data_IF_120722769062
#
_entry.id   IF_120722769062
#
_cell.length_a   1.000
_cell.length_b   1.000
_cell.length_c   1.000
_cell.angle_alpha   90.00
_cell.angle_beta   90.00
_cell.angle_gamma   90.00
#
_symmetry.space_group_name_H-M   'P 1'
#
loop_
_entity.id
_entity.type
_entity.pdbx_description
1 polymer ?
#
# COMPACT_ATOMS: atom_id res chain seq x y z
N UNK A 1 37.13 -87.67 -35.04
CA UNK A 1 37.63 -88.51 -36.19
C UNK A 1 38.57 -89.38 -35.67
N UNK A 2 38.23 -90.54 -35.61
CA UNK A 2 39.19 -91.59 -34.91
C UNK A 2 40.63 -91.18 -35.30
N UNK A 3 41.88 -91.14 -34.19
CA UNK A 3 43.07 -90.68 -34.64
C UNK A 3 43.73 -92.31 -35.42
N UNK A 4 44.27 -92.01 -36.86
CA UNK A 4 45.46 -92.61 -37.08
C UNK A 4 46.31 -93.25 -36.30
N UNK A 5 46.13 -94.67 -36.12
CA UNK A 5 47.26 -95.63 -35.35
C UNK A 5 48.92 -95.39 -36.15
N UNK A 6 49.71 -95.37 -34.77
CA UNK A 6 50.25 -94.70 -35.10
C UNK A 6 51.59 -95.80 -36.31
N UNK A 7 50.60 -97.51 -35.91
CA UNK A 7 51.03 -98.74 -37.09
C UNK A 7 51.00 -98.54 -37.96
N UNK A 8 49.72 -97.93 -38.68
CA UNK A 8 49.13 -98.04 -40.07
C UNK A 8 50.49 -98.04 -41.34
N UNK A 9 50.23 -99.00 -41.96
CA UNK A 9 51.08 -98.85 -42.99
C UNK A 9 51.78 -97.71 -43.86
N UNK A 10 52.56 -97.44 -44.74
CA UNK A 10 52.73 -96.29 -45.50
C UNK A 10 52.43 -95.93 -46.08
N UNK A 11 51.57 -97.16 -47.47
CA UNK A 11 50.89 -96.83 -48.51
C UNK A 11 49.34 -96.01 -48.13
N UNK A 12 48.93 -96.10 -46.73
CA UNK A 12 47.50 -95.83 -46.77
C UNK A 12 47.77 -94.48 -46.24
N UNK A 13 48.51 -93.72 -46.38
CA UNK A 13 49.22 -92.29 -45.75
C UNK A 13 47.97 -91.14 -46.50
N UNK A 14 47.81 -91.03 -47.71
CA UNK A 14 47.24 -90.44 -48.62
C UNK A 14 45.68 -90.33 -48.95
N UNK A 15 45.21 -91.70 -48.22
CA UNK A 15 44.22 -91.78 -47.84
C UNK A 15 43.52 -91.35 -46.70
N UNK A 16 44.18 -91.35 -45.45
CA UNK A 16 44.44 -90.73 -43.99
C UNK A 16 44.42 -89.26 -44.44
N UNK A 17 45.05 -89.11 -45.17
CA UNK A 17 45.08 -87.09 -45.52
C UNK A 17 43.97 -86.79 -46.35
N UNK A 18 43.42 -87.40 -47.19
CA UNK A 18 42.48 -86.77 -47.98
C UNK A 18 40.99 -87.08 -47.05
N UNK A 19 41.10 -87.98 -46.09
CA UNK A 19 39.71 -88.64 -45.14
C UNK A 19 40.31 -87.09 -43.75
N UNK A 20 41.25 -86.92 -43.36
CA UNK A 20 41.30 -85.65 -42.92
C UNK A 20 41.15 -84.00 -43.43
N UNK A 21 41.62 -84.01 -44.70
CA UNK A 21 41.17 -83.01 -45.40
C UNK A 21 39.74 -82.67 -45.37
N UNK A 22 38.76 -83.81 -45.89
CA UNK A 22 37.60 -83.92 -46.03
C UNK A 22 36.46 -83.80 -44.67
N UNK A 23 36.94 -84.53 -43.87
CA UNK A 23 36.82 -83.91 -42.08
C UNK A 23 37.04 -82.43 -41.33
N UNK A 24 37.84 -81.90 -42.00
CA UNK A 24 38.24 -80.67 -42.05
C UNK A 24 37.24 -79.55 -42.72
N UNK A 25 36.99 -79.92 -44.05
CA UNK A 25 36.27 -79.08 -45.22
C UNK A 25 34.79 -79.36 -44.53
N UNK A 26 34.27 -80.45 -43.72
CA UNK A 26 32.49 -81.08 -43.20
C UNK A 26 32.88 -79.70 -42.16
N UNK A 27 33.93 -79.75 -41.62
CA UNK A 27 33.76 -79.23 -39.89
C UNK A 27 33.18 -77.66 -40.56
N UNK A 28 34.42 -76.90 -41.22
CA UNK A 28 34.29 -75.90 -41.63
C UNK A 28 33.13 -75.43 -42.59
N UNK A 29 32.12 -75.90 -43.28
CA UNK A 29 31.23 -75.76 -44.26
C UNK A 29 30.21 -75.96 -42.50
N UNK A 30 30.05 -76.23 -42.26
CA UNK A 30 29.03 -76.44 -41.06
C UNK A 30 28.62 -74.82 -40.26
N UNK A 31 27.88 -74.53 -39.95
CA UNK A 31 27.28 -73.79 -39.04
C UNK A 31 27.36 -73.81 -37.85
N UNK A 32 28.39 -73.22 -36.65
CA UNK A 32 28.54 -73.30 -35.17
C UNK A 32 27.20 -73.25 -34.29
N UNK A 33 26.83 -74.11 -33.24
CA UNK A 33 25.37 -73.93 -33.02
C UNK A 33 25.46 -73.09 -31.59
N UNK A 34 24.55 -72.48 -31.25
CA UNK A 34 24.36 -71.58 -30.66
C UNK A 34 25.04 -72.06 -29.02
N UNK A 35 24.98 -73.38 -28.63
CA UNK A 35 25.64 -73.89 -27.38
C UNK A 35 26.80 -74.18 -27.81
N UNK A 36 27.25 -73.74 -28.77
CA UNK A 36 29.07 -73.94 -28.74
C UNK A 36 30.04 -72.18 -29.46
N UNK A 37 28.95 -71.42 -28.48
CA UNK A 37 28.83 -69.92 -28.88
C UNK A 37 29.21 -69.28 -30.26
N UNK A 38 28.53 -69.89 -31.65
CA UNK A 38 27.74 -69.86 -32.94
C UNK A 38 26.77 -68.94 -32.14
N UNK A 39 26.11 -68.70 -33.88
CA UNK A 39 25.17 -67.92 -34.27
C UNK A 39 23.99 -69.19 -34.28
N UNK A 40 24.20 -70.48 -34.77
CA UNK A 40 23.38 -71.44 -35.63
C UNK A 40 23.04 -70.83 -36.99
N UNK A 41 23.53 -69.78 -37.43
CA UNK A 41 22.66 -69.43 -38.82
C UNK A 41 23.29 -69.31 -39.87
N UNK A 42 23.06 -69.47 -40.92
CA UNK A 42 23.87 -69.78 -42.52
C UNK A 42 23.63 -67.99 -42.87
N UNK A 43 23.20 -67.21 -42.90
CA UNK A 43 22.95 -65.88 -43.01
C UNK A 43 23.30 -64.77 -42.14
N UNK A 44 23.63 -63.62 -42.63
CA UNK A 44 24.24 -62.65 -41.83
C UNK A 44 22.58 -62.04 -40.80
N UNK A 45 21.26 -62.14 -41.79
CA UNK A 45 20.36 -61.65 -40.75
C UNK A 45 20.10 -62.37 -40.09
N UNK A 46 19.92 -63.87 -40.06
CA UNK A 46 19.41 -65.01 -39.16
C UNK A 46 20.48 -64.69 -37.77
N UNK A 47 22.08 -64.61 -38.19
CA UNK A 47 22.74 -64.39 -37.37
C UNK A 47 22.75 -63.08 -36.35
N UNK A 48 21.99 -61.25 -36.63
CA UNK A 48 21.73 -60.45 -35.84
C UNK A 48 20.81 -60.84 -34.99
N UNK A 49 19.54 -61.52 -35.52
CA UNK A 49 18.30 -61.98 -34.75
C UNK A 49 18.46 -63.12 -33.40
N UNK A 50 19.37 -63.91 -33.96
CA UNK A 50 20.03 -64.97 -32.92
C UNK A 50 20.83 -64.15 -31.92
N UNK A 51 21.42 -63.01 -31.94
CA UNK A 51 22.28 -62.27 -31.14
C UNK A 51 21.36 -61.25 -30.71
N UNK A 52 19.86 -61.43 -30.74
CA UNK A 52 19.07 -60.19 -30.43
C UNK A 52 19.68 -58.23 -30.65
N UNK A 53 20.47 -58.61 -32.23
CA UNK A 53 20.49 -57.41 -32.40
C UNK A 53 19.56 -56.92 -33.57
N UNK A 54 18.53 -55.56 -32.84
CA UNK A 54 17.99 -55.39 -34.08
C UNK A 54 18.64 -55.06 -35.47
N UNK A 55 17.41 -54.78 -36.26
CA UNK A 55 18.49 -54.18 -37.79
C UNK A 55 18.15 -52.49 -37.70
N UNK A 56 19.28 -52.34 -38.63
CA UNK A 56 19.47 -51.12 -38.49
C UNK A 56 18.80 -49.83 -38.57
N UNK A 57 17.52 -50.28 -39.10
CA UNK A 57 16.79 -49.48 -39.45
C UNK A 57 15.76 -49.72 -38.35
N UNK A 58 15.66 -50.22 -37.06
CA UNK A 58 15.00 -50.09 -35.64
C UNK A 58 16.46 -49.87 -34.98
N UNK A 59 17.49 -49.98 -34.87
CA UNK A 59 18.69 -49.33 -34.30
C UNK A 59 18.82 -47.91 -33.88
N UNK A 60 17.88 -47.54 -35.46
CA UNK A 60 18.48 -45.59 -35.27
C UNK A 60 16.96 -45.66 -35.06
N UNK A 61 15.61 -45.92 -34.68
CA UNK A 61 15.04 -45.59 -34.10
C UNK A 61 14.81 -45.73 -32.10
N UNK A 62 15.59 -47.00 -31.88
CA UNK A 62 15.88 -47.07 -30.48
C UNK A 62 17.06 -46.02 -29.98
N UNK A 63 17.75 -45.65 -30.79
CA UNK A 63 18.61 -44.61 -30.46
C UNK A 63 18.20 -43.38 -29.69
N UNK A 64 17.30 -43.09 -30.65
CA UNK A 64 16.66 -41.96 -30.52
C UNK A 64 15.79 -41.25 -29.11
N UNK A 65 15.26 -42.35 -28.93
CA UNK A 65 14.62 -42.67 -27.24
C UNK A 65 15.39 -41.54 -26.55
N UNK A 66 16.54 -41.53 -25.82
CA UNK A 66 16.27 -40.26 -24.96
C UNK A 66 17.53 -39.14 -25.32
N UNK A 67 17.15 -38.47 -26.22
CA UNK A 67 17.85 -37.14 -26.03
C UNK A 67 17.02 -35.93 -27.06
N UNK A 68 15.83 -35.89 -27.19
CA UNK A 68 14.48 -35.51 -27.05
C UNK A 68 13.74 -35.84 -28.77
N UNK A 69 13.48 -36.77 -28.86
CA UNK A 69 12.57 -37.35 -30.03
C UNK A 69 11.28 -36.91 -29.97
N UNK A 70 11.15 -35.83 -30.73
CA UNK A 70 9.78 -35.04 -30.50
C UNK A 70 9.20 -35.12 -31.89
N UNK A 71 8.02 -35.99 -32.53
CA UNK A 71 7.25 -35.43 -33.89
C UNK A 71 6.10 -34.72 -33.43
N UNK A 72 5.47 -34.45 -31.99
CA UNK A 72 4.59 -33.61 -31.90
C UNK A 72 4.79 -33.83 -30.33
N UNK A 73 5.70 -33.92 -29.38
CA UNK A 73 5.51 -33.83 -27.84
C UNK A 73 5.87 -32.42 -27.24
N UNK A 74 4.94 -31.96 -26.49
CA UNK A 74 5.12 -31.11 -25.77
C UNK A 74 5.91 -31.42 -24.16
N UNK A 75 7.27 -31.12 -24.25
CA UNK A 75 7.94 -31.14 -23.33
C UNK A 75 7.14 -30.33 -21.81
N UNK A 76 6.13 -31.10 -21.73
CA UNK A 76 4.92 -30.37 -20.79
C UNK A 76 5.72 -30.54 -19.01
N UNK A 77 6.05 -29.58 -18.59
CA UNK A 77 7.23 -29.63 -17.34
C UNK A 77 6.51 -29.74 -16.26
N UNK A 78 4.92 -29.55 -16.21
CA UNK A 78 3.83 -29.66 -15.32
C UNK A 78 2.91 -30.08 -15.91
N UNK A 79 2.15 -31.32 -15.44
CA UNK A 79 0.93 -31.98 -16.58
C UNK A 79 -0.23 -31.32 -15.54
N UNK A 80 -0.05 -30.04 -14.84
CA UNK A 80 -1.49 -29.22 -14.19
C UNK A 80 -1.46 -28.27 -15.50
N UNK A 81 -2.74 -28.19 -15.76
CA UNK A 81 -3.55 -27.18 -16.66
C UNK A 81 -3.38 -25.55 -16.61
N UNK A 82 -2.70 -25.57 -15.66
CA UNK A 82 -2.21 -23.92 -15.04
C UNK A 82 -0.64 -23.45 -15.44
N UNK A 83 0.05 -24.23 -15.79
CA UNK A 83 1.52 -23.83 -16.15
C UNK A 83 2.25 -24.38 -17.28
N UNK A 84 2.28 -24.07 -18.51
CA UNK A 84 2.82 -24.44 -19.80
C UNK A 84 4.05 -24.13 -20.20
N UNK A 85 5.18 -24.06 -19.83
CA UNK A 85 6.39 -23.18 -20.37
C UNK A 85 6.29 -24.23 -21.58
N UNK A 86 6.15 -24.11 -22.95
CA UNK A 86 6.44 -24.84 -23.96
C UNK A 86 7.24 -24.40 -24.87
N UNK A 87 8.13 -25.61 -25.08
CA UNK A 87 9.50 -24.49 -26.51
C UNK A 87 8.93 -25.63 -27.49
N UNK A 88 8.40 -24.87 -28.57
CA UNK A 88 7.71 -25.74 -29.83
C UNK A 88 8.36 -25.60 -30.70
N UNK A 89 8.86 -25.98 -31.97
CA UNK A 89 9.26 -26.14 -33.02
C UNK A 89 8.09 -26.12 -34.39
N UNK A 90 8.07 -25.08 -34.83
CA UNK A 90 6.86 -25.00 -36.07
C UNK A 90 5.38 -24.38 -35.54
N UNK A 91 5.36 -22.52 -36.10
CA UNK A 91 4.61 -22.35 -36.53
C UNK A 91 4.48 -22.30 -37.76
N UNK A 92 4.69 -23.68 -38.44
CA UNK A 92 4.77 -23.66 -40.00
C UNK A 92 5.89 -22.95 -41.01
N UNK A 93 7.04 -22.49 -40.40
CA UNK A 93 7.86 -21.84 -40.43
C UNK A 93 9.09 -22.51 -39.84
N UNK A 94 8.99 -23.38 -39.67
CA UNK A 94 10.24 -24.17 -38.58
C UNK A 94 11.54 -23.32 -37.71
N UNK A 95 10.68 -22.46 -37.05
CA UNK A 95 11.47 -21.74 -36.36
C UNK A 95 11.19 -22.50 -34.55
N UNK A 96 12.41 -22.07 -33.81
CA UNK A 96 12.06 -22.68 -32.06
C UNK A 96 10.93 -21.34 -32.01
N UNK A 97 9.90 -21.62 -30.97
CA UNK A 97 9.28 -20.71 -30.86
C UNK A 97 8.84 -21.21 -28.78
N UNK A 98 9.22 -20.25 -28.12
CA UNK A 98 8.56 -20.57 -26.60
C UNK A 98 6.94 -19.84 -26.70
N UNK A 99 6.36 -20.59 -26.45
CA UNK A 99 5.12 -20.04 -25.82
C UNK A 99 4.78 -20.71 -24.52
N UNK A 100 4.30 -19.41 -24.21
CA UNK A 100 3.80 -19.12 -22.26
C UNK A 100 2.29 -18.97 -22.57
N UNK A 101 1.80 -19.12 -21.70
CA UNK A 101 -0.18 -19.20 -21.47
C UNK A 101 -0.08 -17.72 -21.54
N UNK A 102 -1.43 -17.34 -21.91
CA UNK A 102 -2.18 -16.03 -21.89
C UNK A 102 -2.32 -15.90 -20.28
N UNK A 103 -1.93 -16.47 -19.75
CA UNK A 103 -2.44 -16.26 -18.21
C UNK A 103 -1.31 -16.44 -17.50
N UNK A 104 0.26 -16.72 -17.96
CA UNK A 104 1.32 -17.10 -17.70
C UNK A 104 2.28 -16.24 -18.04
N UNK A 105 2.00 -15.16 -19.41
CA UNK A 105 2.30 -13.66 -19.15
C UNK A 105 2.54 -12.44 -18.19
N UNK A 106 1.53 -13.21 -17.56
CA UNK A 106 0.83 -12.04 -16.05
C UNK A 106 2.85 -11.90 -15.51
N UNK A 107 3.77 -12.79 -15.48
CA UNK A 107 5.00 -12.44 -14.36
C UNK A 107 5.81 -10.95 -15.18
N UNK A 108 5.36 -10.12 -16.34
CA UNK A 108 6.37 -8.87 -16.35
C UNK A 108 4.99 -7.99 -16.34
N UNK A 109 3.59 -7.87 -16.70
CA UNK A 109 2.56 -7.52 -16.46
C UNK A 109 2.05 -6.86 -15.19
N UNK A 110 2.66 -7.84 -14.20
CA UNK A 110 2.01 -7.92 -12.57
C UNK A 110 2.85 -6.85 -12.38
N UNK A 111 3.95 -7.00 -12.52
CA UNK A 111 5.02 -6.41 -11.59
C UNK A 111 4.40 -4.92 -11.66
N UNK A 112 4.21 -3.98 -12.98
CA UNK A 112 4.46 -3.19 -13.63
C UNK A 112 2.36 -2.57 -13.17
N UNK A 113 1.55 -3.33 -13.34
CA UNK A 113 0.41 -3.49 -12.71
C UNK A 113 0.53 -3.18 -11.01
N UNK A 114 1.16 -3.58 -10.63
CA UNK A 114 1.28 -3.75 -8.95
C UNK A 114 1.95 -2.20 -8.70
N UNK A 115 2.99 -1.87 -9.19
CA UNK A 115 3.32 -0.56 -9.12
C UNK A 115 2.86 0.31 -8.85
N UNK A 116 2.34 0.15 -10.44
CA UNK A 116 1.25 1.75 -10.73
C UNK A 116 -0.10 2.00 -9.98
N UNK A 117 -0.72 0.22 -9.41
CA UNK A 117 -1.45 0.64 -8.17
C UNK A 117 -1.12 0.97 -6.75
N UNK A 118 0.29 0.73 -6.51
CA UNK A 118 1.21 1.24 -5.41
C UNK A 118 1.04 2.81 -5.75
N UNK A 119 1.89 3.33 -6.37
CA UNK A 119 1.60 4.72 -7.07
C UNK A 119 0.54 5.22 -6.77
N UNK A 120 -0.60 5.09 -7.63
CA UNK A 120 -2.06 5.55 -7.72
C UNK A 120 -2.83 5.44 -5.71
N UNK A 121 -2.73 4.46 -5.07
CA UNK A 121 -3.01 4.37 -3.64
C UNK A 121 -2.27 5.43 -3.06
N UNK A 122 -0.69 5.21 -2.89
CA UNK A 122 0.11 6.75 -2.06
C UNK A 122 -0.22 8.06 -3.32
N UNK A 123 -0.63 8.54 -4.19
CA UNK A 123 -0.71 9.66 -4.15
C UNK A 123 -2.28 9.87 -3.95
N UNK A 124 -3.31 9.07 -3.74
CA UNK A 124 -4.38 9.36 -3.69
C UNK A 124 -4.36 9.55 -1.68
N UNK A 125 -3.42 8.69 -1.00
CA UNK A 125 -3.48 9.10 0.48
C UNK A 125 -2.90 10.47 0.31
N UNK A 126 -1.46 10.24 -0.57
CA UNK A 126 -1.38 11.96 -0.34
C UNK A 126 -2.20 13.12 -0.35
N UNK A 127 -2.86 13.32 -1.56
CA UNK A 127 -4.05 14.33 -1.64
C UNK A 127 -5.11 13.79 -0.47
N UNK A 128 -5.35 13.17 0.50
CA UNK A 128 -6.18 13.16 1.23
C UNK A 128 -5.89 13.51 2.54
N UNK A 129 -4.28 13.52 2.84
CA UNK A 129 -4.18 13.93 3.79
C UNK A 129 -3.66 15.33 3.64
N UNK A 130 -3.68 16.01 2.71
CA UNK A 130 -3.66 17.47 2.12
C UNK A 130 -4.82 18.37 2.24
N UNK A 131 -5.02 19.20 3.24
CA UNK A 131 -6.53 20.54 3.20
C UNK A 131 -5.75 21.62 1.49
N UNK A 132 -7.04 21.41 0.33
CA UNK A 132 -6.84 22.05 -0.67
C UNK A 132 -6.78 23.13 -0.43
N UNK A 133 -5.24 23.89 -1.43
CA UNK A 133 -5.56 25.85 -1.00
C UNK A 133 -6.57 26.59 -1.17
N UNK A 134 -7.51 26.47 -1.69
CA UNK A 134 -8.65 26.91 -2.07
C UNK A 134 -9.90 25.81 -1.63
N UNK A 135 -11.37 26.26 -0.39
CA UNK A 135 -12.56 25.88 -0.32
C UNK A 135 -13.03 24.45 -0.22
N UNK A 136 -11.55 24.19 0.61
CA UNK A 136 -11.87 22.65 1.32
C UNK A 136 -12.36 23.11 2.75
N UNK A 137 -12.88 21.69 3.65
CA UNK A 137 -13.69 21.94 4.46
C UNK A 137 -12.98 21.12 5.17
N UNK A 138 -12.04 21.89 6.94
CA UNK A 138 -11.99 20.78 7.55
C UNK A 138 -12.76 20.63 8.68
N UNK A 139 -12.29 19.00 9.06
CA UNK A 139 -13.35 18.71 10.63
C UNK A 139 -12.50 18.20 11.55
N UNK A 140 -12.29 19.02 12.81
CA UNK A 140 -11.21 18.57 13.89
C UNK A 140 -9.92 19.81 14.17
N UNK A 141 -9.20 19.59 15.06
CA UNK A 141 -8.22 20.49 15.23
C UNK A 141 -7.17 21.06 14.19
N UNK A 142 -6.74 21.95 14.02
CA UNK A 142 -5.76 22.12 13.16
C UNK A 142 -4.53 22.60 13.63
N UNK A 143 -3.51 21.85 14.35
CA UNK A 143 -2.30 22.06 14.53
C UNK A 143 -1.48 23.06 13.33
N UNK A 144 -0.91 23.78 14.71
CA UNK A 144 -0.41 24.47 13.26
C UNK A 144 1.36 24.59 13.59
N UNK A 145 2.07 23.50 14.36
CA UNK A 145 3.21 23.73 15.08
C UNK A 145 4.38 24.69 14.30
N UNK A 146 4.35 25.34 13.52
CA UNK A 146 5.56 26.08 12.98
C UNK A 146 5.03 27.76 12.97
N UNK A 147 3.76 28.06 12.84
CA UNK A 147 2.96 29.30 12.87
C UNK A 147 4.17 29.94 13.56
N UNK A 148 4.49 31.18 12.58
CA UNK A 148 5.22 31.99 13.06
C UNK A 148 4.38 33.47 13.69
N UNK A 149 5.04 34.01 14.53
CA UNK A 149 4.52 35.77 15.02
C UNK A 149 3.98 36.18 13.27
N UNK A 150 2.89 36.99 13.68
CA UNK A 150 2.43 37.82 12.49
C UNK A 150 3.35 39.05 12.46
N UNK A 151 3.87 39.72 11.14
CA UNK A 151 4.96 40.39 11.43
C UNK A 151 4.25 41.88 11.08
N UNK A 152 3.27 41.81 10.84
CA UNK A 152 2.38 43.00 10.49
C UNK A 152 1.20 42.88 10.52
N UNK A 153 0.39 43.75 11.35
CA UNK A 153 -1.49 43.56 11.54
C UNK A 153 -1.93 42.37 11.96
N UNK A 154 -2.49 42.75 13.10
CA UNK A 154 -3.38 42.02 13.86
C UNK A 154 -4.78 42.48 14.17
N UNK A 155 -5.57 41.14 12.92
CA UNK A 155 -6.78 41.25 13.10
C UNK A 155 -6.86 40.06 14.30
N UNK A 156 -7.90 41.08 15.38
CA UNK A 156 -7.86 40.41 16.30
C UNK A 156 -9.25 39.26 15.81
N UNK A 157 -9.00 38.00 15.53
CA UNK A 157 -9.94 37.01 15.37
C UNK A 157 -10.42 36.47 16.73
N UNK A 158 -11.07 36.08 17.35
CA UNK A 158 -11.90 35.02 18.36
C UNK A 158 -12.95 34.15 17.76
N UNK A 159 -12.66 33.16 18.19
CA UNK A 159 -13.50 31.63 18.07
C UNK A 159 -14.87 32.44 18.72
N UNK A 160 -15.78 32.20 17.99
CA UNK A 160 -17.40 32.39 18.06
C UNK A 160 -18.47 31.39 18.87
N UNK A 161 -19.33 31.36 19.35
CA UNK A 161 -19.44 29.98 19.85
C UNK A 161 -20.31 28.95 19.30
N UNK A 162 -20.18 28.97 17.77
CA UNK A 162 -20.03 27.92 16.70
C UNK A 162 -18.61 27.37 16.17
N UNK A 163 -17.62 27.66 17.07
CA UNK A 163 -16.61 27.34 17.17
C UNK A 163 -15.57 28.04 15.75
N UNK A 164 -16.32 28.61 15.17
CA UNK A 164 -15.54 29.54 14.24
C UNK A 164 -14.89 30.97 14.42
N UNK A 165 -13.91 30.60 13.29
CA UNK A 165 -13.05 32.09 13.55
C UNK A 165 -13.55 33.52 12.74
N UNK A 166 -13.97 33.82 13.85
CA UNK A 166 -14.44 35.25 13.25
C UNK A 166 -14.09 36.47 12.90
N UNK A 167 -14.25 37.80 12.44
CA UNK A 167 -13.81 38.81 12.16
C UNK A 167 -15.29 39.52 12.73
N UNK A 168 -14.97 40.66 13.97
CA UNK A 168 -15.80 41.36 14.59
C UNK A 168 -16.16 42.39 12.75
N UNK A 169 -17.87 41.93 12.83
CA UNK A 169 -18.64 43.17 11.90
C UNK A 169 -18.88 44.23 12.51
N UNK A 170 -18.29 45.35 12.15
CA UNK A 170 -18.96 46.70 12.74
C UNK A 170 -19.06 47.97 11.93
N UNK A 171 -19.53 47.47 10.38
CA UNK A 171 -20.48 47.86 9.63
C UNK A 171 -21.41 48.18 10.01
N UNK A 172 -21.96 49.45 9.69
CA UNK A 172 -23.56 50.01 9.70
C UNK A 172 -24.46 49.42 9.40
N UNK A 173 -24.61 48.66 8.26
CA UNK A 173 -24.90 47.62 7.68
C UNK A 173 -25.39 46.37 8.06
N UNK A 174 -25.01 46.29 9.28
CA UNK A 174 -25.19 44.75 9.84
C UNK A 174 -26.04 45.49 11.31
N UNK A 175 -25.82 46.36 11.90
CA UNK A 175 -26.38 46.89 13.22
C UNK A 175 -27.35 47.66 13.26
N UNK A 176 -28.63 47.54 14.07
CA UNK A 176 -29.97 47.96 13.80
C UNK A 176 -29.96 48.82 15.60
N UNK A 177 -30.94 49.45 15.70
CA UNK A 177 -31.41 50.57 16.74
C UNK A 177 -29.80 51.01 17.61
N UNK A 178 -29.40 51.90 16.82
CA UNK A 178 -28.18 52.94 17.05
C UNK A 178 -28.59 54.34 18.08
N UNK A 179 -28.91 53.71 19.88
CA UNK A 179 -29.55 54.85 20.08
C UNK A 179 -27.44 55.03 20.77
N UNK A 180 -27.70 56.47 21.89
CA UNK A 180 -26.30 57.23 22.78
C UNK A 180 -26.66 56.06 23.94
N UNK A 181 -25.85 55.10 24.38
CA UNK A 181 -25.93 54.71 25.46
C UNK A 181 -25.95 55.58 26.85
N UNK A 182 -27.38 55.72 27.54
CA UNK A 182 -27.33 56.16 28.36
C UNK A 182 -26.27 55.74 29.66
N UNK A 183 -25.09 56.29 29.73
CA UNK A 183 -24.02 55.25 30.68
C UNK A 183 -24.39 55.55 32.25
N UNK A 184 -25.08 56.82 32.49
CA UNK A 184 -25.42 56.97 33.62
C UNK A 184 -26.46 55.55 34.30
N UNK A 185 -27.42 54.77 33.32
CA UNK A 185 -28.36 54.01 33.81
C UNK A 185 -27.06 52.66 34.50
N UNK A 186 -26.09 52.53 33.71
CA UNK A 186 -25.22 51.37 33.38
C UNK A 186 -24.73 51.11 35.46
N UNK A 187 -25.07 51.79 36.70
CA UNK A 187 -24.68 51.96 37.69
C UNK A 187 -23.24 51.17 37.89
N UNK A 188 -22.69 50.21 38.69
CA UNK A 188 -21.67 49.88 39.13
C UNK A 188 -20.94 49.17 38.32
N UNK A 189 -20.28 49.00 36.83
CA UNK A 189 -19.89 48.10 35.84
C UNK A 189 -18.09 48.39 36.55
N UNK A 190 -17.70 48.75 37.59
CA UNK A 190 -16.14 48.06 37.98
C UNK A 190 -16.22 47.17 39.04
N UNK A 191 -15.93 45.97 38.09
CA UNK A 191 -15.76 44.56 38.88
C UNK A 191 -14.43 44.94 39.71
N UNK A 192 -14.61 44.26 40.95
CA UNK A 192 -13.02 44.07 41.78
C UNK A 192 -12.37 43.15 41.16
N UNK A 193 -10.78 43.56 41.19
CA UNK A 193 -9.50 43.40 41.15
C UNK A 193 -9.36 42.16 41.18
N UNK A 194 -8.94 41.01 41.35
CA UNK A 194 -8.55 39.61 41.56
C UNK A 194 -6.71 39.85 41.53
N UNK A 195 -6.22 38.94 42.44
CA UNK A 195 -5.13 38.34 41.72
C UNK A 195 -5.27 36.99 42.37
N UNK A 196 -4.81 35.60 41.18
CA UNK A 196 -5.50 34.64 41.31
C UNK A 196 -4.47 33.95 40.57
N UNK A 197 -4.26 32.84 40.84
CA UNK A 197 -3.65 31.30 39.90
C UNK A 197 -4.93 30.42 39.10
N UNK A 198 -4.04 29.74 38.37
CA UNK A 198 -4.80 29.17 37.89
C UNK A 198 -4.57 27.21 38.46
N UNK A 199 -5.92 27.02 38.66
CA UNK A 199 -5.62 25.49 38.79
C UNK A 199 -4.81 24.48 38.43
N UNK A 200 -4.76 24.59 37.23
CA UNK A 200 -3.82 23.62 36.51
C UNK A 200 -2.86 24.43 35.23
N UNK A 201 -2.82 25.38 35.95
CA UNK A 201 -1.74 26.30 34.83
C UNK A 201 -0.22 26.18 35.41
N UNK A 202 0.40 27.34 34.91
CA UNK A 202 1.77 27.88 35.45
C UNK A 202 2.34 28.04 36.63
N UNK A 203 1.34 28.14 37.69
CA UNK A 203 1.99 28.59 38.70
C UNK A 203 2.12 29.97 38.92
N UNK A 204 1.57 30.83 37.74
CA UNK A 204 2.20 32.36 37.84
C UNK A 204 0.98 32.90 38.13
N UNK A 205 0.96 34.28 39.23
CA UNK A 205 -0.23 35.16 39.52
C UNK A 205 -0.52 35.71 38.64
N UNK A 206 -1.61 35.82 38.18
CA UNK A 206 -2.59 36.75 37.13
C UNK A 206 -3.72 37.61 37.70
N UNK A 207 -4.11 38.80 37.20
CA UNK A 207 -5.06 39.81 37.74
C UNK A 207 -6.07 39.60 36.53
N UNK A 208 -7.58 39.58 37.21
CA UNK A 208 -8.48 39.83 36.36
C UNK A 208 -9.33 40.11 37.18
N UNK A 209 -10.81 39.26 36.56
CA UNK A 209 -11.88 39.48 36.80
C UNK A 209 -12.76 38.17 37.08
N UNK A 210 -13.37 38.11 37.79
CA UNK A 210 -14.11 36.59 38.15
C UNK A 210 -15.32 36.50 37.95
N UNK A 211 -15.41 35.65 36.84
CA UNK A 211 -16.84 35.64 36.03
C UNK A 211 -18.03 35.45 36.61
N UNK A 212 -18.50 34.25 37.71
CA UNK A 212 -19.27 34.17 38.63
C UNK A 212 -19.79 35.80 39.57
N UNK A 213 -18.61 36.36 40.03
CA UNK A 213 -18.85 37.69 40.72
C UNK A 213 -19.04 38.82 39.65
N UNK A 214 -19.16 38.71 38.31
CA UNK A 214 -19.49 39.88 37.07
C UNK A 214 -20.68 39.41 37.31
N UNK A 215 -21.28 37.74 37.04
CA UNK A 215 -22.94 37.89 37.02
C UNK A 215 -24.21 37.88 38.09
N UNK A 216 -23.22 37.96 39.43
CA UNK A 216 -23.75 37.92 40.73
C UNK A 216 -24.38 39.50 41.20
N UNK A 217 -23.65 40.51 40.07
CA UNK A 217 -23.94 41.73 40.62
C UNK A 217 -24.79 42.06 39.32
N UNK A 218 -25.80 42.79 39.99
CA UNK A 218 -27.22 43.25 39.08
C UNK A 218 -26.40 44.14 37.67
N UNK A 219 -25.22 44.76 37.97
CA UNK A 219 -25.06 45.87 36.97
C UNK A 219 -23.70 45.50 35.92
N UNK A 220 -23.35 44.61 36.59
CA UNK A 220 -22.27 43.78 35.77
C UNK A 220 -22.55 43.01 35.17
N UNK A 221 -24.12 41.78 35.42
CA UNK A 221 -24.83 40.48 35.15
C UNK A 221 -24.70 40.30 33.32
N UNK A 222 -25.30 41.54 33.12
CA UNK A 222 -25.13 41.85 31.37
C UNK A 222 -23.94 41.91 30.28
N UNK A 223 -22.94 40.88 31.02
CA UNK A 223 -21.62 41.44 30.55
C UNK A 223 -21.06 39.91 31.00
N UNK A 224 -22.00 38.95 31.98
CA UNK A 224 -21.60 37.87 31.93
C UNK A 224 -21.77 37.21 31.04
N UNK A 225 -21.05 36.03 30.61
CA UNK A 225 -21.15 35.16 29.47
C UNK A 225 -21.55 34.06 29.70
N UNK A 226 -22.62 33.30 29.14
CA UNK A 226 -23.20 31.63 30.11
C UNK A 226 -22.96 30.76 29.24
N UNK A 227 -22.42 29.57 29.50
CA UNK A 227 -21.98 28.12 28.91
C UNK A 227 -23.08 27.89 28.23
N UNK A 228 -23.22 27.41 26.88
CA UNK A 228 -24.82 27.25 25.65
C UNK A 228 -24.28 25.57 26.13
N UNK A 229 -25.11 24.69 26.41
CA UNK A 229 -25.44 23.41 25.54
C UNK A 229 -26.34 22.86 24.74
N UNK A 230 -26.04 21.79 24.44
CA UNK A 230 -26.90 21.33 23.14
C UNK A 230 -27.75 20.46 23.66
N UNK A 231 -29.43 20.16 23.56
CA UNK A 231 -30.16 19.48 24.26
C UNK A 231 -30.31 18.42 23.16
N UNK A 232 -30.65 17.21 23.45
CA UNK A 232 -31.11 16.02 23.14
C UNK A 232 -31.79 15.71 21.67
N UNK A 233 -32.10 17.19 21.10
CA UNK A 233 -33.14 17.66 19.77
C UNK A 233 -31.99 18.55 19.15
N UNK A 234 -31.00 18.60 19.39
CA UNK A 234 -29.61 19.36 18.27
C UNK A 234 -29.83 20.84 18.75
N UNK A 235 -30.70 21.55 19.71
CA UNK A 235 -31.26 23.01 20.04
C UNK A 235 -29.84 23.30 20.87
N UNK A 236 -29.23 24.43 20.50
CA UNK A 236 -28.72 25.41 21.74
C UNK A 236 -29.69 26.16 22.94
N UNK A 237 -29.31 25.72 24.44
CA UNK A 237 -29.95 26.01 25.70
C UNK A 237 -28.90 26.73 26.34
N UNK A 238 -29.50 27.35 26.67
CA UNK A 238 -28.57 28.78 27.93
C UNK A 238 -28.53 27.45 28.86
N UNK A 239 -27.57 27.87 29.70
CA UNK A 239 -27.55 27.33 30.74
C UNK A 239 -27.19 28.28 31.77
N UNK A 240 -27.64 28.04 33.61
CA UNK A 240 -27.21 29.19 34.32
C UNK A 240 -26.09 29.12 34.85
N UNK A 241 -24.97 28.28 33.94
CA UNK A 241 -23.46 28.17 34.35
C UNK A 241 -22.83 29.60 33.86
N UNK A 242 -22.18 30.01 34.61
CA UNK A 242 -21.27 31.18 33.94
C UNK A 242 -20.09 31.05 33.36
N UNK A 243 -19.51 31.03 32.00
CA UNK A 243 -18.43 30.47 31.41
C UNK A 243 -17.22 31.63 31.29
N UNK A 244 -17.44 32.66 31.03
CA UNK A 244 -16.56 33.81 31.05
C UNK A 244 -16.91 35.60 30.60
N UNK A 245 -16.41 36.60 30.49
CA UNK A 245 -16.84 37.65 30.74
C UNK A 245 -16.76 38.28 29.04
N UNK A 246 -17.85 38.97 28.74
CA UNK A 246 -17.51 40.09 27.32
C UNK A 246 -16.87 41.20 27.56
N UNK A 247 -15.23 40.88 27.96
CA UNK A 247 -14.35 41.95 28.29
C UNK A 247 -14.63 43.00 27.28
N UNK A 248 -14.61 42.97 25.99
CA UNK A 248 -14.36 44.25 24.98
C UNK A 248 -16.17 44.79 25.72
N UNK A 249 -17.65 44.16 25.54
CA UNK A 249 -18.27 45.20 25.77
C UNK A 249 -18.13 45.55 27.12
N UNK A 250 -17.96 45.26 28.00
CA UNK A 250 -17.64 45.65 28.99
C UNK A 250 -16.68 46.73 29.40
N UNK A 251 -15.02 46.67 28.85
CA UNK A 251 -14.22 47.93 28.38
C UNK A 251 -14.63 49.03 27.92
N UNK A 252 -15.68 48.48 26.70
CA UNK A 252 -16.29 50.06 25.89
C UNK A 252 -16.96 50.82 26.69
N UNK A 253 -18.25 49.89 27.60
CA UNK A 253 -18.69 50.35 29.03
C UNK A 253 -18.40 51.16 29.70
N UNK A 254 -17.13 50.55 30.42
CA UNK A 254 -15.88 50.99 31.66
C UNK A 254 -15.57 52.18 30.90
N UNK A 255 -15.54 52.80 29.76
CA UNK A 255 -14.75 53.53 28.90
C UNK A 255 -15.57 54.76 28.64
N UNK A 256 -16.59 54.50 28.72
CA UNK A 256 -17.50 55.16 27.69
C UNK A 256 -18.22 56.04 29.34
N UNK A 257 -18.25 55.49 30.12
CA UNK A 257 -18.77 55.62 32.21
C UNK A 257 -17.35 56.49 32.28
N UNK A 258 -16.37 56.28 32.53
CA UNK A 258 -15.67 57.15 32.68
C UNK A 258 -15.47 58.39 31.84
N UNK A 259 -15.10 58.56 30.82
CA UNK A 259 -15.68 59.70 29.59
C UNK A 259 -16.63 60.48 30.25
N UNK A 260 -17.63 60.44 30.23
CA UNK A 260 -18.82 60.84 30.87
C UNK A 260 -18.61 61.57 32.47
N UNK A 261 -18.18 60.77 33.46
CA UNK A 261 -17.55 61.20 34.63
C UNK A 261 -16.59 62.68 34.04
N UNK A 262 -15.39 62.43 33.37
CA UNK A 262 -14.69 63.46 33.07
C UNK A 262 -15.45 64.60 32.86
N UNK A 263 -15.98 64.06 31.76
CA UNK A 263 -16.97 65.46 31.42
C UNK A 263 -17.52 66.78 31.97
N UNK A 264 -18.24 65.43 32.90
CA UNK A 264 -19.26 65.85 34.13
C UNK A 264 -18.31 67.28 34.75
N UNK A 265 -17.39 66.62 35.05
CA UNK A 265 -16.15 67.40 35.83
C UNK A 265 -15.43 68.68 35.36
N UNK A 266 -15.41 68.28 34.15
CA UNK A 266 -14.62 69.49 33.80
C UNK A 266 -15.39 70.55 33.85
N UNK A 267 -17.12 70.23 33.67
CA UNK A 267 -18.31 71.22 33.57
C UNK A 267 -18.10 72.09 34.90
N UNK A 268 -18.03 71.07 35.48
CA UNK A 268 -18.36 71.56 37.30
C UNK A 268 -16.72 72.36 37.15
N UNK A 269 -16.00 72.65 36.59
CA UNK A 269 -14.46 73.69 36.88
C UNK A 269 -14.38 74.73 36.46
N UNK A 270 -15.57 74.42 35.14
CA UNK A 270 -15.82 75.87 33.90
C UNK A 270 -16.60 76.87 35.27
N UNK A 271 -17.60 76.25 35.95
CA UNK A 271 -18.72 76.81 36.42
C UNK A 271 -17.68 78.01 36.92
N UNK A 272 -17.97 79.77 36.71
CA UNK A 272 -17.18 81.04 38.19
C UNK A 272 -17.92 80.48 39.27
N UNK A 273 -17.11 80.49 40.29
CA UNK A 273 -17.64 80.68 41.82
C UNK A 273 -18.08 81.88 42.15
#
# INVERSE_FOLDING_TARGET
MDLVSGTAPLNTIDTEENKTRDYIAQRTSAVTSISKGGTGATTAAAARSALGVSPASEVGKRASINSMNFPFAAAQIETSPAHQIGFYFSDGSGRPVARVDATDMTLALKADADAAASAASNAMNAVNGRVAKGGDTMTGDLNLPNASAATSGFTVAYINGDGRVSKGTSSLRYKDLLDDPDVSTLGNIFPTLRQYKFKNGDGKPTLGWIAEEVAESPDLQRFAVYKTTVDDDGNWAATNVVDSIDFIQLLIAQTAQLNARVLALEEKLREPE
#
